data_IF_236359963006
#
_entry.id   IF_236359963006
#
_cell.length_a   1.000
_cell.length_b   1.000
_cell.length_c   1.000
_cell.angle_alpha   90.00
_cell.angle_beta   90.00
_cell.angle_gamma   90.00
#
_symmetry.space_group_name_H-M   'P 1'
#
loop_
_entity.id
_entity.type
_entity.pdbx_description
1 polymer ?
#
# COMPACT_ATOMS: atom_id res chain seq x y z
N UNK A 1 -7.20 -24.31 80.52
CA UNK A 1 -6.32 -23.98 79.89
C UNK A 1 -6.66 -23.69 77.99
N UNK A 2 -7.04 -22.99 77.30
CA UNK A 2 -7.52 -23.04 76.17
C UNK A 2 -6.61 -21.85 75.63
N UNK A 3 -5.82 -22.63 74.46
CA UNK A 3 -4.76 -21.63 73.70
C UNK A 3 -5.84 -21.32 72.71
N UNK A 4 -5.55 -19.89 72.33
CA UNK A 4 -5.97 -19.66 71.02
C UNK A 4 -5.06 -19.35 70.42
N UNK A 5 -5.75 -19.59 68.99
CA UNK A 5 -4.81 -19.59 68.26
C UNK A 5 -5.50 -18.56 66.98
N UNK A 6 -4.70 -17.63 66.81
CA UNK A 6 -5.47 -16.40 65.88
C UNK A 6 -4.53 -16.50 64.33
N UNK A 7 -5.20 -16.75 63.51
CA UNK A 7 -4.88 -17.12 62.10
C UNK A 7 -5.06 -15.71 61.65
N UNK A 8 -3.94 -15.37 61.12
CA UNK A 8 -3.91 -14.23 60.33
C UNK A 8 -3.71 -14.59 59.23
N UNK A 9 -4.97 -14.07 58.38
CA UNK A 9 -5.13 -14.23 56.70
C UNK A 9 -4.13 -12.96 56.40
N UNK A 10 -3.39 -13.59 55.62
CA UNK A 10 -2.77 -12.29 55.19
C UNK A 10 -3.16 -12.15 53.35
N UNK A 11 -4.33 -11.17 53.07
CA UNK A 11 -4.99 -10.89 51.74
C UNK A 11 -3.90 -10.41 51.22
N UNK A 12 -3.29 -11.19 50.37
CA UNK A 12 -2.16 -10.80 49.26
C UNK A 12 -3.28 -10.11 47.97
N UNK A 13 -3.32 -9.23 48.18
CA UNK A 13 -3.36 -7.93 47.06
C UNK A 13 -2.99 -7.93 45.61
N UNK A 14 -3.15 -9.33 44.63
CA UNK A 14 -2.38 -8.93 43.29
C UNK A 14 -3.24 -7.83 42.73
N UNK A 15 -2.13 -7.15 42.54
CA UNK A 15 -2.71 -5.80 41.38
C UNK A 15 -2.18 -6.63 39.61
N UNK A 16 -3.04 -6.51 39.14
CA UNK A 16 -3.20 -6.97 37.95
C UNK A 16 -2.44 -5.66 36.88
N UNK A 17 -1.43 -5.49 36.84
CA UNK A 17 -1.23 -4.07 35.75
C UNK A 17 -1.49 -4.76 34.46
N UNK A 18 -2.43 -4.39 33.92
CA UNK A 18 -2.91 -4.49 32.83
C UNK A 18 -1.94 -3.89 31.76
N UNK A 19 -0.76 -4.48 31.49
CA UNK A 19 0.03 -3.78 30.24
C UNK A 19 -1.23 -3.53 28.90
N UNK A 20 -1.54 -2.02 29.00
CA UNK A 20 -1.98 -1.63 27.97
C UNK A 20 -0.67 -2.25 26.34
N UNK A 21 -0.61 -2.94 25.93
CA UNK A 21 -0.06 -3.18 24.58
C UNK A 21 -0.53 -2.08 23.59
N UNK A 22 -0.05 -1.01 23.56
CA UNK A 22 0.05 0.09 22.64
C UNK A 22 0.92 -0.46 21.66
N UNK A 23 0.07 -1.31 20.40
CA UNK A 23 0.71 -2.11 19.18
C UNK A 23 1.41 -1.16 18.86
N UNK A 24 3.05 -1.28 18.92
CA UNK A 24 3.90 -0.28 17.86
C UNK A 24 3.53 -1.19 17.02
N UNK A 25 2.97 -1.02 15.97
CA UNK A 25 2.61 -1.64 14.65
C UNK A 25 4.14 -1.83 14.01
N UNK A 26 4.92 -2.60 14.26
CA UNK A 26 6.06 -2.85 12.88
C UNK A 26 5.07 -2.33 11.88
N UNK A 27 5.29 -1.89 11.18
CA UNK A 27 5.39 -1.42 9.83
C UNK A 27 6.61 -1.97 9.12
N UNK A 28 6.16 -3.49 9.28
CA UNK A 28 6.76 -3.87 8.52
C UNK A 28 7.09 -3.51 7.33
N UNK A 29 8.32 -2.98 6.40
CA UNK A 29 8.70 -1.92 5.67
C UNK A 29 7.75 -2.78 4.47
N UNK A 30 7.08 -1.95 3.77
CA UNK A 30 6.29 -2.47 2.72
C UNK A 30 7.01 -2.74 1.88
N UNK A 31 7.28 -3.91 1.11
CA UNK A 31 7.93 -4.26 0.12
C UNK A 31 6.83 -4.37 -0.79
N UNK A 32 7.61 -3.63 -2.28
CA UNK A 32 7.06 -3.70 -3.64
C UNK A 32 7.79 -4.53 -4.62
N UNK A 33 7.56 -5.01 -5.35
CA UNK A 33 8.09 -5.59 -6.67
C UNK A 33 7.40 -4.66 -7.89
N UNK A 34 8.07 -4.00 -8.39
CA UNK A 34 7.53 -3.06 -9.68
C UNK A 34 8.16 -3.68 -10.83
N UNK A 35 7.13 -4.25 -11.74
CA UNK A 35 7.22 -4.31 -13.17
C UNK A 35 7.19 -3.50 -13.84
N UNK A 36 8.27 -3.54 -14.70
CA UNK A 36 8.68 -2.23 -15.62
C UNK A 36 9.50 -2.96 -17.23
N UNK A 37 9.24 -1.72 -17.78
CA UNK A 37 10.13 -1.68 -18.84
C UNK A 37 11.52 -1.31 -19.09
N UNK A 38 12.95 -1.82 -19.26
CA UNK A 38 13.99 -1.36 -18.85
C UNK A 38 14.02 0.13 -19.23
N UNK A 39 13.73 0.71 -20.37
CA UNK A 39 13.56 2.28 -20.79
C UNK A 39 12.54 3.16 -20.08
N UNK A 40 11.96 2.42 -19.12
CA UNK A 40 10.70 3.31 -18.35
C UNK A 40 11.52 4.68 -17.46
N UNK A 41 11.68 5.64 -18.01
CA UNK A 41 12.13 6.72 -16.92
C UNK A 41 11.11 7.15 -16.08
N UNK A 42 9.96 7.59 -16.24
CA UNK A 42 9.01 7.74 -15.45
C UNK A 42 8.68 6.92 -14.49
N UNK A 43 8.71 5.50 -14.67
CA UNK A 43 8.99 4.37 -13.59
C UNK A 43 9.80 4.04 -12.30
N UNK A 44 11.25 4.95 -13.38
CA UNK A 44 12.35 4.86 -12.37
C UNK A 44 11.84 6.55 -10.98
N UNK A 45 11.30 7.24 -11.90
CA UNK A 45 11.27 8.52 -10.84
C UNK A 45 10.04 7.84 -9.74
N UNK A 46 9.08 7.37 -10.24
CA UNK A 46 7.98 7.09 -9.50
C UNK A 46 8.66 6.09 -8.26
N UNK A 47 9.43 5.24 -8.67
CA UNK A 47 10.16 4.06 -7.65
C UNK A 47 10.91 4.99 -7.03
N UNK A 48 11.49 6.17 -7.14
CA UNK A 48 12.48 7.48 -6.51
C UNK A 48 11.38 7.86 -5.04
N UNK A 49 10.58 8.12 -5.82
CA UNK A 49 9.23 9.11 -5.20
C UNK A 49 8.42 7.97 -3.64
N UNK A 50 8.59 6.19 -4.26
CA UNK A 50 8.36 5.62 -3.13
C UNK A 50 9.24 5.16 -1.87
N UNK A 51 10.63 5.13 -2.41
CA UNK A 51 11.45 4.85 -1.55
C UNK A 51 12.00 6.01 -0.67
N UNK A 52 11.67 7.82 -1.35
CA UNK A 52 11.59 8.30 -0.13
C UNK A 52 10.11 8.59 0.54
N UNK A 53 9.42 8.69 0.38
CA UNK A 53 8.40 7.52 1.97
C UNK A 53 8.55 6.60 2.12
N UNK A 54 9.78 5.82 2.22
CA UNK A 54 9.44 4.76 3.16
C UNK A 54 9.28 3.12 2.65
N UNK A 55 8.78 3.24 1.39
CA UNK A 55 8.64 1.60 0.80
C UNK A 55 10.05 0.91 0.21
N UNK A 56 10.16 -0.23 0.38
CA UNK A 56 10.99 -1.07 -0.33
C UNK A 56 10.60 -1.43 -1.70
N UNK A 57 11.56 -1.36 -2.30
CA UNK A 57 10.83 -1.72 -3.77
C UNK A 57 12.51 -2.24 -4.65
N UNK A 58 11.98 -3.47 -5.21
CA UNK A 58 12.55 -4.42 -6.33
C UNK A 58 12.08 -3.90 -7.36
N UNK A 59 12.85 -4.36 -8.51
CA UNK A 59 12.56 -4.54 -10.02
C UNK A 59 12.71 -5.76 -10.80
N UNK A 60 11.74 -5.85 -11.97
CA UNK A 60 11.62 -6.48 -12.51
C UNK A 60 11.36 -5.93 -13.90
N UNK A 61 12.62 -6.02 -14.78
CA UNK A 61 12.52 -5.48 -15.86
C UNK A 61 11.59 -6.81 -17.20
N UNK A 62 11.00 -6.33 -18.14
CA UNK A 62 10.12 -6.77 -19.14
C UNK A 62 10.05 -6.37 -20.06
N UNK A 63 10.59 -7.55 -21.61
CA UNK A 63 10.06 -7.03 -22.69
C UNK A 63 8.42 -6.21 -22.84
N UNK A 64 7.79 -6.98 -22.21
CA UNK A 64 6.53 -6.83 -22.77
C UNK A 64 5.74 -6.96 -21.16
N UNK A 65 4.69 -6.22 -21.12
CA UNK A 65 3.93 -6.20 -19.23
C UNK A 65 2.56 -6.42 -19.80
N UNK A 66 2.33 -6.77 -20.99
CA UNK A 66 0.47 -7.42 -21.29
C UNK A 66 0.04 -8.39 -20.15
N UNK A 67 1.17 -9.34 -20.17
CA UNK A 67 0.83 -10.81 -19.92
C UNK A 67 1.08 -10.42 -18.09
N UNK A 68 1.88 -9.89 -17.65
CA UNK A 68 1.74 -9.47 -16.08
C UNK A 68 0.49 -8.68 -15.88
N UNK A 69 -0.19 -8.00 -16.34
CA UNK A 69 -1.29 -7.13 -16.10
C UNK A 69 -2.04 -7.94 -17.03
N UNK A 70 -2.47 -9.46 -17.26
CA UNK A 70 -3.49 -10.07 -17.28
C UNK A 70 -3.33 -10.57 -16.15
N UNK A 71 -2.28 -11.64 -16.17
CA UNK A 71 -1.75 -12.51 -14.66
C UNK A 71 -2.47 -11.82 -13.62
N UNK A 72 -2.38 -10.96 -13.45
CA UNK A 72 -3.44 -9.68 -11.82
C UNK A 72 -4.48 -9.41 -12.38
N UNK A 73 -4.93 -9.37 -13.19
CA UNK A 73 -6.48 -9.18 -13.74
C UNK A 73 -6.60 -7.61 -14.10
N UNK A 74 -5.93 -7.14 -14.44
CA UNK A 74 -5.68 -5.67 -14.75
C UNK A 74 -6.44 -5.35 -16.08
N UNK A 75 -7.68 -5.08 -16.28
CA UNK A 75 -7.98 -4.88 -17.45
C UNK A 75 -7.73 -3.77 -18.67
N UNK A 76 -7.64 -3.61 -20.11
CA UNK A 76 -6.89 -2.47 -20.99
C UNK A 76 -7.10 -0.88 -20.27
N UNK A 77 -8.22 -1.05 -20.00
CA UNK A 77 -8.73 0.11 -19.76
C UNK A 77 -8.30 0.67 -17.96
N UNK A 78 -7.82 0.04 -17.47
CA UNK A 78 -7.22 0.71 -16.23
C UNK A 78 -5.48 0.56 -16.39
N UNK A 79 -5.24 -0.03 -17.27
CA UNK A 79 -3.73 -0.05 -17.82
C UNK A 79 -2.99 1.46 -17.92
N UNK A 80 -1.44 1.24 -17.43
CA UNK A 80 -0.58 2.37 -17.25
C UNK A 80 0.72 1.96 -17.79
N UNK A 81 2.12 2.30 -17.35
CA UNK A 81 3.52 2.37 -18.14
C UNK A 81 3.90 0.97 -17.07
N UNK A 82 3.41 0.86 -15.88
CA UNK A 82 4.07 -0.24 -14.96
C UNK A 82 3.54 -0.88 -13.89
N UNK A 83 3.69 -2.07 -13.46
CA UNK A 83 2.69 -2.97 -12.15
C UNK A 83 3.41 -2.84 -11.16
N UNK A 84 3.24 -2.46 -9.83
CA UNK A 84 3.99 -2.80 -8.78
C UNK A 84 2.72 -3.89 -7.88
N UNK A 85 3.61 -4.51 -7.15
CA UNK A 85 2.72 -5.44 -6.43
C UNK A 85 3.56 -5.97 -4.89
N UNK A 86 2.23 -5.98 -4.00
CA UNK A 86 2.92 -5.83 -2.79
C UNK A 86 3.24 -7.62 -2.20
N UNK A 87 3.79 -7.42 -1.04
CA UNK A 87 3.82 -9.03 -0.08
C UNK A 87 2.83 -9.58 -0.46
N UNK A 88 1.15 -9.09 0.21
CA UNK A 88 0.19 -9.73 0.02
C UNK A 88 -0.47 -9.76 -1.52
N UNK A 89 0.08 -9.43 -2.44
CA UNK A 89 -0.64 -9.51 -3.54
C UNK A 89 -1.52 -8.76 -4.34
N UNK A 90 -1.63 -7.43 -3.57
CA UNK A 90 -2.27 -6.16 -3.89
C UNK A 90 -1.35 -5.89 -5.29
N UNK A 91 -2.16 -5.12 -6.20
CA UNK A 91 -1.59 -4.47 -7.41
C UNK A 91 -1.66 -3.04 -7.46
N UNK A 92 -0.51 -2.27 -7.47
CA UNK A 92 -0.65 -1.05 -7.48
C UNK A 92 -0.21 -0.65 -9.52
N UNK A 93 -1.27 -0.51 -9.98
CA UNK A 93 -0.87 0.22 -11.26
C UNK A 93 -0.79 1.64 -11.60
N UNK A 94 0.41 2.18 -12.64
CA UNK A 94 0.50 3.19 -12.83
C UNK A 94 1.37 4.20 -11.69
N UNK A 95 0.98 5.56 -11.74
CA UNK A 95 1.57 6.37 -11.09
C UNK A 95 0.90 7.21 -9.97
N UNK A 96 0.71 6.04 -9.01
CA UNK A 96 -0.35 6.10 -7.75
C UNK A 96 0.35 6.77 -6.32
N UNK A 97 0.54 7.77 -6.20
CA UNK A 97 0.94 8.69 -4.78
C UNK A 97 0.96 7.60 -3.84
N UNK A 98 2.12 7.81 -3.48
CA UNK A 98 2.66 6.67 -2.04
C UNK A 98 1.76 6.53 -1.16
N UNK A 99 1.14 7.81 -0.73
CA UNK A 99 0.39 8.37 0.58
C UNK A 99 -0.51 7.41 0.58
N UNK A 100 -1.32 7.13 -0.72
CA UNK A 100 -2.97 6.36 -1.33
C UNK A 100 -2.42 4.51 -1.18
N UNK A 101 -1.33 4.23 -1.30
CA UNK A 101 -1.01 3.21 -1.39
C UNK A 101 -0.41 2.62 0.30
N UNK A 102 -0.04 3.54 0.80
CA UNK A 102 0.17 3.39 2.35
C UNK A 102 -1.27 3.44 3.05
N UNK A 103 -1.98 4.35 2.80
CA UNK A 103 -3.85 4.34 3.04
C UNK A 103 -4.60 2.74 2.91
N UNK A 104 -4.42 2.42 1.31
CA UNK A 104 -4.91 0.80 0.72
C UNK A 104 -4.33 0.12 1.90
N UNK A 105 -3.22 -0.25 1.87
CA UNK A 105 -2.41 -1.12 2.78
C UNK A 105 -2.84 -1.17 4.24
N UNK A 106 -3.23 -0.08 5.07
CA UNK A 106 -3.70 -0.33 5.95
C UNK A 106 -5.26 -0.74 6.82
N UNK A 107 -6.06 -0.56 5.28
CA UNK A 107 -7.38 -1.06 4.89
C UNK A 107 -7.80 -2.29 5.07
N UNK A 108 -8.94 -3.01 5.01
CA UNK A 108 -9.41 -4.13 4.51
C UNK A 108 -10.06 -4.16 3.31
N UNK A 109 -9.68 -4.88 2.67
CA UNK A 109 -10.22 -4.78 0.74
C UNK A 109 -10.37 -6.15 0.49
N UNK A 110 -11.37 -6.83 1.10
CA UNK A 110 -11.36 -8.51 0.83
C UNK A 110 -11.90 -8.45 -0.89
N UNK A 111 -12.27 -7.99 -1.34
CA UNK A 111 -12.67 -7.72 -2.95
C UNK A 111 -11.82 -7.08 -4.19
N UNK A 112 -11.04 -6.44 -3.59
CA UNK A 112 -10.25 -5.65 -3.93
C UNK A 112 -8.97 -6.34 -4.63
N UNK A 113 -8.70 -5.83 -5.92
CA UNK A 113 -6.99 -6.66 -6.36
C UNK A 113 -5.87 -5.55 -6.34
N UNK A 114 -6.46 -4.40 -5.78
CA UNK A 114 -5.70 -3.01 -5.89
C UNK A 114 -6.18 -1.88 -6.33
N UNK A 115 -4.82 -1.07 -6.34
CA UNK A 115 -5.26 0.75 -7.04
C UNK A 115 -4.42 0.60 -8.57
N UNK A 116 -5.20 2.05 -8.95
CA UNK A 116 -4.83 1.96 -10.15
C UNK A 116 -5.00 3.63 -10.69
N UNK A 117 -4.00 4.17 -11.43
CA UNK A 117 -4.05 5.72 -12.25
C UNK A 117 -3.41 5.23 -13.47
N UNK A 118 -4.83 5.31 -14.24
CA UNK A 118 -4.99 4.66 -15.50
C UNK A 118 -4.08 5.70 -16.26
N UNK A 119 -3.47 5.06 -17.27
CA UNK A 119 -2.34 6.18 -18.47
C UNK A 119 -1.26 6.72 -17.99
N UNK A 120 -1.04 7.79 -18.13
CA UNK A 120 0.28 8.71 -17.38
C UNK A 120 -0.04 10.35 -17.05
N UNK A 121 -1.00 10.79 -16.08
CA UNK A 121 -1.44 12.07 -16.21
C UNK A 121 -0.21 12.93 -15.70
N UNK A 122 -0.26 13.83 -16.03
CA UNK A 122 1.07 14.53 -16.02
C UNK A 122 0.85 15.63 -14.63
N UNK A 123 2.11 15.43 -13.29
CA UNK A 123 1.94 16.18 -12.29
C UNK A 123 1.72 14.64 -10.82
N UNK A 124 1.64 13.56 -11.42
CA UNK A 124 1.63 12.54 -11.17
C UNK A 124 2.94 11.87 -10.52
N UNK A 125 3.01 11.44 -9.34
CA UNK A 125 4.49 11.37 -9.38
C UNK A 125 5.12 10.33 -10.19
N UNK A 126 6.39 10.41 -10.63
CA UNK A 126 7.21 10.46 -11.53
C UNK A 126 6.79 10.75 -13.29
N UNK A 127 5.35 11.87 -13.29
CA UNK A 127 5.96 12.30 -14.20
C UNK A 127 5.69 13.93 -14.59
N UNK A 128 6.18 14.61 -13.57
CA UNK A 128 6.24 15.79 -13.13
C UNK A 128 6.79 16.62 -14.56
N UNK A 129 6.43 17.82 -15.09
CA UNK A 129 6.86 18.32 -15.73
C UNK A 129 6.77 19.62 -15.59
N UNK A 130 7.24 20.51 -15.11
CA UNK A 130 7.59 21.89 -14.70
C UNK A 130 6.69 22.10 -13.32
N UNK A 131 5.86 22.92 -14.07
CA UNK A 131 4.05 23.14 -13.17
C UNK A 131 2.64 22.66 -13.60
N UNK A 132 2.64 21.77 -14.83
CA UNK A 132 1.98 21.23 -15.49
C UNK A 132 1.28 20.29 -14.33
N UNK A 133 -0.12 20.24 -14.35
CA UNK A 133 -1.00 18.94 -13.67
C UNK A 133 -2.19 18.92 -14.51
N UNK A 134 -2.53 17.57 -14.83
CA UNK A 134 -3.83 17.10 -15.28
C UNK A 134 -4.70 16.47 -14.05
N UNK A 135 -5.57 16.85 -13.35
CA UNK A 135 -6.58 16.58 -12.50
C UNK A 135 -6.85 14.75 -12.60
N UNK A 136 -6.71 14.15 -11.96
CA UNK A 136 -6.93 12.50 -12.18
C UNK A 136 -7.27 11.66 -10.95
N UNK A 137 -7.87 10.47 -11.24
CA UNK A 137 -8.50 9.72 -9.77
C UNK A 137 -7.79 8.48 -9.78
N UNK A 138 -7.46 8.21 -8.46
CA UNK A 138 -6.81 7.10 -7.98
C UNK A 138 -7.99 5.66 -7.81
N UNK A 139 -8.10 4.86 -8.46
CA UNK A 139 -9.27 3.79 -8.76
C UNK A 139 -8.88 2.68 -7.97
N UNK A 140 -9.48 1.98 -7.16
CA UNK A 140 -9.57 0.95 -6.63
C UNK A 140 -10.38 0.25 -7.77
N UNK A 141 -9.48 -1.15 -7.47
CA UNK A 141 -10.08 -2.35 -8.77
C UNK A 141 -10.62 -3.67 -7.98
N UNK A 142 -11.40 -4.48 -8.79
CA UNK A 142 -11.97 -5.19 -7.72
C UNK A 142 -11.96 -6.59 -9.31
N UNK A 143 -11.97 -7.52 -8.11
CA UNK A 143 -11.87 -8.89 -9.12
C UNK A 143 -13.07 -9.66 -9.82
N UNK A 144 -13.85 -8.57 -9.81
CA UNK A 144 -14.98 -8.68 -10.89
C UNK A 144 -14.57 -8.01 -12.07
N UNK A 145 -13.60 -7.09 -11.79
CA UNK A 145 -13.31 -5.69 -12.77
C UNK A 145 -14.06 -4.73 -12.97
N UNK A 146 -14.73 -4.23 -11.91
CA UNK A 146 -15.01 -3.00 -11.65
C UNK A 146 -14.21 -2.50 -10.86
N UNK A 147 -14.77 -1.11 -10.37
CA UNK A 147 -13.60 -0.39 -10.15
C UNK A 147 -14.36 1.06 -9.80
N UNK A 148 -13.94 1.58 -8.44
CA UNK A 148 -14.77 3.05 -8.02
C UNK A 148 -13.23 3.63 -7.96
N UNK A 149 -13.91 5.16 -7.33
CA UNK A 149 -12.21 6.04 -7.22
C UNK A 149 -12.60 5.90 -5.63
N UNK A 150 -11.26 6.01 -5.74
CA UNK A 150 -10.95 5.75 -4.29
C UNK A 150 -10.10 7.21 -3.57
N UNK A 151 -9.50 7.97 -4.30
CA UNK A 151 -9.51 9.00 -4.32
C UNK A 151 -9.22 10.10 -5.38
N UNK A 152 -9.45 11.45 -5.04
CA UNK A 152 -9.74 12.43 -6.57
C UNK A 152 -8.41 13.46 -6.02
N UNK A 153 -7.66 13.16 -6.88
CA UNK A 153 -6.15 14.50 -7.14
C UNK A 153 -6.60 15.56 -8.55
N UNK A 154 -7.23 16.69 -7.63
CA UNK A 154 -7.42 17.57 -8.34
C UNK A 154 -6.50 18.93 -8.29
N UNK A 155 -4.91 18.51 -7.48
CA UNK A 155 -4.36 19.70 -7.46
C UNK A 155 -2.88 19.26 -6.99
N UNK A 156 -1.28 19.61 -7.52
CA UNK A 156 0.02 19.21 -6.98
C UNK A 156 -0.20 19.18 -5.86
#
# INVERSE_FOLDING_TARGET
>A
MIKNYICIFFLSLTVFVTASDHGISNMAEETLLTHKTPTCGCCKEWIKHLKKDGFNTYTQDHENLEDIKEMYGIKPKYRSCHTAVSNDGYVFEGHIPSKYISKFLSEEHPDAIGLSVPGMPLGSPGMEVGDRFMPYDVLILFKDGSSKVFAEVRQK
#
